data_IF_121821651676
#
_entry.id   IF_121821651676
#
_cell.length_a   1.000
_cell.length_b   1.000
_cell.length_c   1.000
_cell.angle_alpha   90.00
_cell.angle_beta   90.00
_cell.angle_gamma   90.00
#
_symmetry.space_group_name_H-M   'P 1'
#
loop_
_entity.id
_entity.type
_entity.pdbx_description
1 polymer ?
#
# COMPACT_ATOMS: atom_id res chain seq x y z
N UNK A 1 -38.32 -28.37 23.99
CA UNK A 1 -37.97 -27.38 22.90
C UNK A 1 -36.82 -27.79 22.84
N UNK A 2 -36.70 -28.20 21.22
CA UNK A 2 -35.36 -29.06 20.86
C UNK A 2 -34.42 -27.92 20.60
N UNK A 3 -32.90 -28.47 20.95
CA UNK A 3 -32.18 -27.42 20.95
C UNK A 3 -31.08 -28.36 19.33
N UNK A 4 -31.53 -27.65 18.47
CA UNK A 4 -30.87 -27.58 17.21
C UNK A 4 -29.83 -27.88 17.33
N UNK A 5 -28.60 -28.38 17.15
CA UNK A 5 -27.48 -28.60 17.18
C UNK A 5 -26.77 -27.59 16.30
N UNK A 6 -25.80 -27.05 16.35
CA UNK A 6 -24.83 -25.98 15.42
C UNK A 6 -24.30 -27.48 14.37
N UNK A 7 -23.97 -28.63 14.62
CA UNK A 7 -23.50 -29.45 13.55
C UNK A 7 -24.26 -29.62 12.43
N UNK A 8 -25.63 -29.48 12.42
CA UNK A 8 -25.99 -29.86 11.11
C UNK A 8 -26.27 -28.86 10.05
N UNK A 9 -25.67 -27.51 10.39
CA UNK A 9 -25.51 -26.53 9.30
C UNK A 9 -24.14 -26.44 8.59
N UNK A 10 -23.42 -26.71 9.52
CA UNK A 10 -22.27 -27.31 9.02
C UNK A 10 -22.09 -28.50 7.60
N UNK A 11 -22.46 -29.65 8.22
CA UNK A 11 -22.33 -30.39 7.11
C UNK A 11 -23.34 -30.52 5.87
N UNK A 12 -24.40 -29.39 5.88
CA UNK A 12 -24.86 -28.83 4.94
C UNK A 12 -24.07 -27.74 3.47
N UNK A 13 -23.17 -26.81 4.63
CA UNK A 13 -22.35 -25.93 3.55
C UNK A 13 -20.70 -27.12 3.43
N UNK A 14 -20.61 -27.94 3.80
CA UNK A 14 -19.78 -28.69 3.05
C UNK A 14 -20.02 -29.49 1.87
N UNK A 15 -21.15 -30.23 1.74
CA UNK A 15 -22.05 -30.60 0.50
C UNK A 15 -22.20 -29.42 -0.34
N UNK A 16 -22.34 -28.12 0.13
CA UNK A 16 -22.61 -27.17 -1.11
C UNK A 16 -21.03 -27.09 -1.95
N UNK A 17 -19.64 -26.51 -0.82
CA UNK A 17 -18.87 -26.80 -1.99
C UNK A 17 -18.44 -27.55 -2.47
N UNK A 18 -18.38 -28.77 -2.15
CA UNK A 18 -17.90 -29.90 -2.77
C UNK A 18 -18.18 -29.85 -4.10
N UNK A 19 -19.50 -29.58 -4.57
CA UNK A 19 -20.09 -29.99 -5.70
C UNK A 19 -19.69 -28.53 -6.55
N UNK A 20 -19.15 -27.29 -6.43
CA UNK A 20 -18.47 -26.35 -7.37
C UNK A 20 -17.09 -26.94 -7.42
N UNK A 21 -16.20 -27.83 -7.00
CA UNK A 21 -15.11 -27.86 -7.03
C UNK A 21 -14.71 -29.00 -8.25
N UNK A 22 -16.01 -29.55 -8.38
CA UNK A 22 -15.97 -30.81 -8.76
C UNK A 22 -16.59 -30.82 -10.09
N UNK A 23 -16.14 -29.37 -10.63
CA UNK A 23 -16.85 -29.20 -12.24
C UNK A 23 -15.77 -28.57 -12.67
N UNK A 24 -15.31 -29.20 -13.73
CA UNK A 24 -13.71 -29.08 -14.03
C UNK A 24 -13.92 -28.24 -15.62
N UNK A 25 -15.21 -27.60 -16.04
CA UNK A 25 -15.42 -27.03 -17.09
C UNK A 25 -15.98 -25.73 -17.12
N UNK A 26 -16.09 -25.21 -15.76
CA UNK A 26 -16.14 -23.96 -15.24
C UNK A 26 -15.42 -22.99 -15.59
N UNK A 27 -13.68 -23.38 -15.55
CA UNK A 27 -12.86 -22.79 -16.00
C UNK A 27 -11.78 -23.03 -16.73
N UNK A 28 -12.06 -23.40 -18.07
CA UNK A 28 -11.93 -23.61 -19.14
C UNK A 28 -12.46 -23.14 -20.29
N UNK A 29 -12.10 -21.76 -20.40
CA UNK A 29 -12.59 -20.96 -21.76
C UNK A 29 -12.89 -19.58 -21.25
N UNK A 30 -11.77 -18.73 -21.28
CA UNK A 30 -11.09 -17.17 -21.11
C UNK A 30 -9.46 -17.58 -21.56
N UNK A 31 -9.08 -18.02 -22.43
CA UNK A 31 -7.67 -17.41 -23.14
C UNK A 31 -7.74 -15.98 -22.68
N UNK A 32 -6.32 -15.64 -21.91
CA UNK A 32 -6.05 -14.42 -21.97
C UNK A 32 -6.32 -14.17 -22.98
N UNK A 33 -6.16 -12.44 -23.01
CA UNK A 33 -6.38 -11.95 -24.46
C UNK A 33 -5.08 -11.87 -24.83
N UNK A 34 -5.18 -12.37 -26.05
CA UNK A 34 -3.73 -11.60 -26.91
C UNK A 34 -2.84 -10.51 -26.82
N UNK A 35 -1.77 -10.53 -25.84
CA UNK A 35 -1.50 -9.47 -25.92
C UNK A 35 -0.48 -9.05 -27.33
N UNK A 36 -1.17 -8.42 -28.20
CA UNK A 36 -0.66 -8.18 -29.33
C UNK A 36 0.80 -8.36 -29.25
N UNK A 37 1.80 -9.34 -30.01
CA UNK A 37 3.67 -8.53 -30.47
C UNK A 37 3.49 -7.04 -30.74
N UNK A 38 4.40 -6.61 -29.98
CA UNK A 38 4.80 -5.37 -29.55
C UNK A 38 4.88 -4.98 -31.64
N UNK A 39 4.81 -4.06 -32.11
CA UNK A 39 4.91 -3.62 -33.74
C UNK A 39 6.65 -3.37 -33.87
N UNK A 40 6.85 -4.31 -34.61
CA UNK A 40 8.43 -4.41 -35.18
C UNK A 40 8.92 -3.07 -35.26
N UNK A 41 9.67 -2.15 -34.35
CA UNK A 41 10.31 -0.36 -34.38
C UNK A 41 10.05 0.47 -33.41
N UNK A 42 9.39 -0.25 -32.40
CA UNK A 42 9.55 0.49 -31.24
C UNK A 42 11.02 0.46 -30.71
N UNK A 43 11.39 1.66 -30.13
CA UNK A 43 12.86 1.65 -29.69
C UNK A 43 12.95 1.02 -28.59
N UNK A 44 13.42 -0.07 -28.08
CA UNK A 44 14.57 -0.72 -27.24
C UNK A 44 14.05 0.01 -26.05
N UNK A 45 13.55 0.06 -25.13
CA UNK A 45 13.67 1.52 -24.35
C UNK A 45 15.02 1.20 -23.50
N UNK A 46 15.71 2.29 -23.41
CA UNK A 46 17.22 2.94 -23.18
C UNK A 46 17.01 2.95 -21.69
N UNK A 47 17.65 2.29 -20.87
CA UNK A 47 17.98 2.79 -19.23
C UNK A 47 17.79 4.41 -18.99
N UNK A 48 16.66 5.04 -19.36
CA UNK A 48 16.28 6.15 -18.98
C UNK A 48 15.57 6.28 -16.89
N UNK A 49 16.35 6.96 -16.47
CA UNK A 49 15.64 6.64 -15.38
C UNK A 49 14.04 6.58 -14.89
N UNK A 50 14.03 5.29 -14.45
CA UNK A 50 12.21 5.32 -14.01
C UNK A 50 11.88 6.41 -13.73
N UNK A 51 11.25 6.94 -13.97
CA UNK A 51 10.17 7.85 -13.43
C UNK A 51 9.74 7.60 -12.21
N UNK A 52 10.20 7.44 -10.90
CA UNK A 52 9.23 7.87 -9.89
C UNK A 52 8.26 8.73 -9.58
N UNK A 53 7.26 8.37 -9.81
CA UNK A 53 5.76 8.69 -9.28
C UNK A 53 4.85 8.74 -11.14
N UNK A 54 5.20 7.94 -11.76
CA UNK A 54 4.68 7.45 -12.64
C UNK A 54 2.64 7.24 -12.67
N UNK A 55 2.51 6.82 -10.77
CA UNK A 55 1.06 6.89 -10.86
C UNK A 55 0.27 8.06 -9.96
N UNK A 56 1.85 8.63 -9.62
CA UNK A 56 0.90 10.16 -8.85
C UNK A 56 0.62 10.88 -9.98
N UNK A 57 -1.06 11.34 -9.10
CA UNK A 57 -1.56 12.91 -10.19
C UNK A 57 -2.41 13.52 -9.51
N UNK A 58 -2.89 14.63 -9.87
CA UNK A 58 -3.83 15.47 -9.16
C UNK A 58 -4.98 15.74 -10.01
N UNK A 59 -5.96 15.63 -9.81
CA UNK A 59 -7.23 15.58 -10.12
C UNK A 59 -8.23 16.30 -9.76
N UNK A 60 -9.22 17.51 -10.20
CA UNK A 60 -9.90 18.10 -9.44
C UNK A 60 -9.50 18.51 -7.77
N UNK A 61 -8.30 18.82 -7.26
CA UNK A 61 -7.26 19.43 -6.41
C UNK A 61 -7.29 18.15 -5.25
N UNK A 62 -7.79 16.99 -5.97
CA UNK A 62 -7.39 15.90 -4.80
C UNK A 62 -5.64 15.47 -5.49
N UNK A 63 -4.83 15.45 -5.06
CA UNK A 63 -3.31 14.05 -5.05
C UNK A 63 -3.77 13.02 -5.11
N UNK A 64 -3.68 12.09 -5.82
CA UNK A 64 -3.69 10.45 -6.05
C UNK A 64 -2.01 10.48 -6.06
N UNK A 65 -2.14 9.18 -4.91
CA UNK A 65 -0.79 8.44 -4.94
C UNK A 65 -0.25 6.99 -4.90
N UNK A 66 0.14 6.77 -5.70
CA UNK A 66 0.22 5.13 -5.59
C UNK A 66 1.66 5.01 -4.62
N UNK A 67 2.07 3.59 -4.79
CA UNK A 67 2.91 2.77 -3.49
C UNK A 67 4.27 3.88 -3.02
N UNK A 68 4.16 4.12 -2.62
CA UNK A 68 5.53 4.95 -1.46
C UNK A 68 6.53 3.98 -0.54
N UNK A 69 7.43 3.51 -0.94
CA UNK A 69 7.74 2.31 -0.15
C UNK A 69 9.18 3.25 0.41
N UNK A 70 10.14 2.28 1.68
CA UNK A 70 11.04 2.53 2.46
C UNK A 70 11.98 3.04 1.45
N UNK A 71 12.24 3.18 0.64
CA UNK A 71 13.51 3.30 -0.58
C UNK A 71 12.92 4.45 -1.54
N UNK A 72 11.84 4.96 -1.53
CA UNK A 72 11.37 6.17 -2.55
C UNK A 72 11.86 7.26 -2.02
N UNK A 73 12.78 8.39 -3.21
CA UNK A 73 13.38 8.86 -2.95
C UNK A 73 14.34 9.19 -2.29
N UNK A 74 15.28 7.89 -1.80
CA UNK A 74 16.40 7.93 -1.27
C UNK A 74 17.99 7.27 -2.16
N UNK A 75 18.89 7.99 -1.93
CA UNK A 75 19.90 7.46 -3.40
C UNK A 75 20.37 5.79 -2.54
N UNK A 76 20.32 5.27 -3.62
CA UNK A 76 21.03 3.14 -3.60
C UNK A 76 21.81 3.19 -2.81
N UNK A 77 22.43 3.77 -2.44
CA UNK A 77 23.86 3.81 -1.37
C UNK A 77 23.06 3.90 0.41
N UNK A 78 21.81 4.65 0.51
CA UNK A 78 21.19 4.89 1.12
C UNK A 78 19.54 3.78 1.67
N UNK A 79 19.98 2.95 0.78
CA UNK A 79 18.43 2.23 0.32
C UNK A 79 18.37 1.17 2.13
N UNK A 80 17.54 1.13 2.49
CA UNK A 80 16.91 0.13 3.33
C UNK A 80 16.94 -1.28 2.87
N UNK A 81 17.51 -2.24 3.73
CA UNK A 81 17.34 -3.84 3.59
C UNK A 81 16.54 -4.44 3.73
N UNK A 82 15.64 -5.56 3.58
CA UNK A 82 15.09 -6.30 3.59
C UNK A 82 15.20 -7.12 5.25
N UNK A 83 16.37 -6.88 5.50
CA UNK A 83 16.64 -7.64 6.95
C UNK A 83 16.63 -6.55 8.11
N UNK A 84 16.61 -5.04 7.96
CA UNK A 84 16.52 -3.60 8.32
C UNK A 84 15.40 -4.12 8.99
N UNK A 85 15.81 -3.47 10.64
CA UNK A 85 14.29 -3.50 11.59
C UNK A 85 13.12 -2.49 10.67
N UNK A 86 11.85 -3.13 11.11
CA UNK A 86 11.08 -2.75 10.42
C UNK A 86 10.62 -1.43 10.50
N UNK A 87 10.39 -0.70 12.03
CA UNK A 87 10.59 0.58 12.27
C UNK A 87 11.05 1.47 11.21
N UNK A 88 12.32 1.35 11.21
CA UNK A 88 13.32 2.26 9.96
C UNK A 88 12.59 2.18 8.51
N UNK A 89 12.16 0.85 7.91
CA UNK A 89 11.08 0.73 7.03
C UNK A 89 10.13 1.93 7.06
N UNK A 90 9.01 1.90 7.73
CA UNK A 90 7.86 2.35 8.29
C UNK A 90 8.37 4.17 8.36
N UNK A 91 9.23 4.60 9.25
CA UNK A 91 10.01 5.82 9.46
C UNK A 91 10.07 5.96 7.80
N UNK A 92 11.08 5.45 7.00
CA UNK A 92 11.69 6.07 5.66
C UNK A 92 10.22 5.93 4.79
N UNK A 93 9.32 5.21 4.74
CA UNK A 93 8.13 5.43 4.00
C UNK A 93 7.51 6.65 4.30
N UNK A 94 7.27 6.70 5.56
CA UNK A 94 6.12 8.19 6.19
C UNK A 94 7.07 9.72 5.64
N UNK A 95 8.40 9.22 5.93
CA UNK A 95 9.03 10.56 5.28
C UNK A 95 9.48 10.73 3.84
N UNK A 96 9.24 9.51 3.01
CA UNK A 96 9.29 9.59 1.64
C UNK A 96 7.52 10.36 1.58
N UNK A 97 6.43 9.32 1.70
CA UNK A 97 5.21 10.02 1.81
C UNK A 97 5.03 11.67 1.88
N UNK A 98 5.53 12.09 3.12
CA UNK A 98 5.28 13.30 3.52
C UNK A 98 5.94 14.10 2.70
N UNK A 99 7.41 14.00 2.19
CA UNK A 99 8.13 14.73 0.73
C UNK A 99 6.89 15.10 -0.44
N UNK A 100 6.37 13.76 -0.53
CA UNK A 100 5.61 13.52 -1.66
C UNK A 100 4.25 14.11 -1.56
N UNK A 101 3.73 14.31 -1.23
CA UNK A 101 2.54 15.23 -0.35
C UNK A 101 2.77 17.06 -0.16
N UNK A 102 3.88 17.33 0.61
CA UNK A 102 4.16 18.48 0.56
C UNK A 102 4.58 19.27 -1.16
N UNK A 103 5.51 18.55 -1.77
CA UNK A 103 5.57 18.45 -3.06
C UNK A 103 4.37 18.81 -3.98
N UNK A 104 3.34 17.89 -4.01
CA UNK A 104 1.82 18.07 -4.59
C UNK A 104 1.40 19.76 -4.13
N UNK A 105 1.58 20.47 -3.18
CA UNK A 105 0.82 21.04 -2.41
C UNK A 105 -0.05 20.53 -1.53
N UNK A 106 0.22 19.82 -0.80
CA UNK A 106 -0.36 19.07 0.09
C UNK A 106 0.15 19.30 1.68
N UNK A 107 -0.29 18.94 2.46
CA UNK A 107 0.04 18.40 3.85
C UNK A 107 -0.36 17.09 4.32
N UNK A 108 0.14 16.35 5.67
CA UNK A 108 0.63 15.71 6.14
C UNK A 108 -1.39 14.98 6.36
N UNK A 109 -1.72 15.74 7.04
CA UNK A 109 -2.97 16.48 7.63
C UNK A 109 -4.22 16.68 6.53
N UNK A 110 -3.60 16.77 5.63
CA UNK A 110 -4.51 16.94 4.51
C UNK A 110 -4.93 15.14 3.84
N UNK A 111 -4.46 14.41 3.88
CA UNK A 111 -4.69 13.66 3.32
C UNK A 111 -6.01 12.75 3.93
N UNK A 112 -7.05 12.19 2.56
CA UNK A 112 -8.27 11.66 2.79
C UNK A 112 -8.27 10.57 3.77
N UNK A 113 -7.34 9.65 2.82
CA UNK A 113 -7.69 8.17 3.43
C UNK A 113 -5.97 7.37 2.99
N UNK A 114 -5.88 6.67 3.88
CA UNK A 114 -4.58 5.77 3.30
C UNK A 114 -5.01 3.96 3.85
N UNK A 115 -4.17 3.31 2.06
CA UNK A 115 -3.87 1.95 2.50
C UNK A 115 -2.62 1.85 2.70
N UNK A 116 -2.58 0.92 3.71
CA UNK A 116 -0.87 0.64 3.55
C UNK A 116 -0.98 -1.21 3.93
N UNK A 117 0.06 -1.47 2.96
CA UNK A 117 0.61 -2.80 2.66
C UNK A 117 1.78 -2.93 3.94
N UNK A 118 1.77 -4.39 4.34
CA UNK A 118 2.65 -4.94 5.15
C UNK A 118 3.10 -6.16 4.29
N UNK A 119 4.83 -6.21 4.16
CA UNK A 119 5.16 -7.89 4.25
C UNK A 119 6.14 -8.01 5.23
N UNK A 120 6.40 -9.21 5.51
CA UNK A 120 7.56 -9.67 5.99
C UNK A 120 8.47 -10.31 5.14
N UNK A 121 9.30 -10.15 6.06
CA UNK A 121 10.76 -10.19 5.15
C UNK A 121 11.30 -11.47 4.26
N UNK A 122 11.40 -11.43 3.21
CA UNK A 122 11.88 -12.67 2.00
C UNK A 122 13.08 -12.70 1.70
N UNK A 123 13.94 -13.18 1.87
CA UNK A 123 15.34 -13.35 1.88
C UNK A 123 16.06 -14.41 1.75
N UNK A 124 17.40 -15.07 1.74
CA UNK A 124 17.97 -16.43 1.69
C UNK A 124 18.04 -16.48 3.45
N UNK A 125 17.96 -17.35 3.31
CA UNK A 125 18.03 -18.14 4.67
C UNK A 125 16.80 -17.39 5.58
N UNK A 126 15.72 -16.98 5.60
CA UNK A 126 14.84 -16.19 6.49
C UNK A 126 13.69 -17.41 5.95
N UNK A 127 13.11 -17.85 6.66
CA UNK A 127 12.32 -19.06 6.76
C UNK A 127 11.08 -18.26 6.65
N UNK A 128 9.93 -18.45 5.82
CA UNK A 128 8.25 -17.29 5.97
C UNK A 128 7.50 -18.25 7.31
N UNK A 129 7.69 -17.92 8.21
CA UNK A 129 6.63 -18.42 9.13
C UNK A 129 5.49 -18.50 8.50
N UNK A 130 4.93 -19.69 9.64
CA UNK A 130 3.48 -20.10 8.87
C UNK A 130 2.87 -20.08 10.11
N UNK A 131 1.25 -20.08 9.83
CA UNK A 131 0.13 -20.37 11.05
C UNK A 131 0.36 -18.89 11.85
N UNK A 132 -0.21 -19.52 13.04
CA UNK A 132 0.29 -18.36 14.56
C UNK A 132 1.39 -17.67 14.46
N UNK A 133 2.63 -17.83 14.00
CA UNK A 133 4.06 -17.10 13.91
C UNK A 133 3.58 -16.50 13.01
N UNK A 134 3.27 -16.42 11.33
CA UNK A 134 3.74 -15.37 10.81
C UNK A 134 1.86 -14.74 11.18
N UNK A 135 0.95 -14.73 11.99
CA UNK A 135 0.00 -14.20 12.42
C UNK A 135 0.89 -13.08 13.45
N UNK A 136 1.56 -13.35 14.34
CA UNK A 136 2.10 -12.30 15.50
C UNK A 136 2.88 -11.81 15.20
N UNK A 137 3.78 -12.55 13.67
CA UNK A 137 4.52 -11.33 12.92
C UNK A 137 3.90 -10.22 12.32
N UNK A 138 3.13 -10.20 11.44
CA UNK A 138 1.97 -9.53 11.07
C UNK A 138 1.81 -8.38 11.94
N UNK A 139 1.14 -8.86 12.76
CA UNK A 139 0.68 -7.94 14.36
C UNK A 139 1.68 -7.36 15.13
N UNK A 140 2.85 -8.00 14.91
CA UNK A 140 4.10 -6.88 15.90
C UNK A 140 4.33 -5.71 14.66
N UNK A 141 4.41 -5.76 13.61
CA UNK A 141 4.44 -5.06 12.30
C UNK A 141 3.84 -3.69 12.71
N UNK A 142 2.31 -4.25 12.72
CA UNK A 142 1.20 -3.17 13.02
C UNK A 142 1.17 -2.56 14.23
N UNK A 143 1.88 -3.27 15.49
CA UNK A 143 1.77 -2.63 16.65
C UNK A 143 2.81 -1.31 16.66
N UNK A 144 3.79 -1.72 15.72
CA UNK A 144 5.65 -1.28 15.65
C UNK A 144 4.56 0.43 14.19
N UNK A 145 4.28 -0.06 13.67
CA UNK A 145 3.58 0.46 12.70
C UNK A 145 2.63 2.09 13.44
N UNK A 146 1.54 1.42 14.35
CA UNK A 146 1.07 2.33 15.21
C UNK A 146 1.69 3.68 16.05
N UNK A 147 2.80 2.84 16.42
CA UNK A 147 3.51 3.98 17.36
C UNK A 147 3.83 5.25 16.79
N UNK A 148 4.62 4.88 15.52
CA UNK A 148 5.46 5.51 14.73
C UNK A 148 4.08 6.70 13.23
N UNK A 149 3.25 6.02 13.34
CA UNK A 149 2.51 6.48 11.99
C UNK A 149 1.57 7.90 13.08
N UNK A 150 1.14 7.54 14.16
CA UNK A 150 0.30 8.53 14.72
C UNK A 150 1.33 10.14 14.89
N UNK A 151 2.83 9.81 14.93
CA UNK A 151 3.78 11.08 14.67
C UNK A 151 3.89 12.04 13.47
N UNK A 152 2.98 11.75 12.58
CA UNK A 152 3.06 12.52 11.42
C UNK A 152 2.16 13.18 11.05
N UNK A 153 1.01 13.12 12.01
CA UNK A 153 -0.41 13.52 11.79
C UNK A 153 -0.67 14.78 13.29
N UNK A 154 -1.05 15.78 12.98
CA UNK A 154 -1.34 16.90 14.16
C UNK A 154 -2.56 15.92 14.92
N UNK A 155 -2.69 16.04 16.51
CA UNK A 155 -3.92 15.19 16.89
C UNK A 155 -5.21 15.20 16.40
N UNK A 156 -5.70 13.87 16.44
CA UNK A 156 -7.03 14.27 15.62
C UNK A 156 -6.71 14.52 14.09
N UNK A 157 -5.95 14.57 13.36
CA UNK A 157 -5.77 14.57 12.35
C UNK A 157 -5.44 13.37 11.17
N UNK A 158 -4.94 11.88 12.02
CA UNK A 158 -4.77 11.12 11.15
C UNK A 158 -5.98 10.51 10.12
N UNK A 159 -5.28 10.22 9.46
CA UNK A 159 -6.85 9.71 8.34
C UNK A 159 -7.34 8.72 8.41
N UNK A 160 -8.33 8.39 8.04
CA UNK A 160 -8.90 6.60 7.88
C UNK A 160 -7.81 5.63 6.90
N UNK A 161 -8.07 4.58 7.78
CA UNK A 161 -6.80 4.04 7.16
C UNK A 161 -7.02 2.48 7.46
N UNK A 162 -6.82 1.64 6.09
CA UNK A 162 -6.74 0.00 5.78
C UNK A 162 -5.58 -0.26 5.96
N UNK A 163 -5.22 -1.44 6.69
CA UNK A 163 -3.90 -1.82 6.88
C UNK A 163 -3.87 -3.87 6.37
N UNK A 164 -3.42 -3.94 5.60
CA UNK A 164 -3.68 -5.42 4.71
C UNK A 164 -1.67 -5.93 4.94
N UNK A 165 -1.85 -7.10 4.77
CA UNK A 165 -0.84 -7.91 4.86
C UNK A 165 -0.89 -8.84 3.41
N UNK A 166 0.62 -8.61 3.47
CA UNK A 166 0.38 -9.60 1.60
C UNK A 166 1.81 -9.90 1.78
N UNK A 167 1.87 -10.75 0.54
CA UNK A 167 2.92 -11.92 0.27
C UNK A 167 4.20 -11.09 -0.04
N UNK A 168 4.30 -10.10 -0.70
CA UNK A 168 5.16 -9.40 -1.30
C UNK A 168 5.29 -7.82 -1.48
N UNK A 169 6.20 -7.03 -1.34
CA UNK A 169 6.07 -5.41 -2.30
C UNK A 169 7.62 -5.78 -3.08
N UNK A 170 7.15 -4.74 -4.41
CA UNK A 170 8.45 -4.62 -4.98
C UNK A 170 9.29 -3.74 -3.98
N UNK A 171 10.52 -4.33 -4.12
CA UNK A 171 11.91 -3.70 -3.96
C UNK A 171 11.88 -4.35 -2.15
N UNK A 172 12.73 -3.71 -1.79
CA UNK A 172 13.14 -4.26 -0.79
C UNK A 172 12.62 -3.66 0.46
N UNK A 173 11.72 -2.92 0.46
CA UNK A 173 10.16 -2.30 1.52
C UNK A 173 9.83 -3.44 2.04
N UNK A 174 9.49 -3.21 3.24
CA UNK A 174 8.38 -3.85 3.81
C UNK A 174 7.22 -3.47 4.12
N UNK A 175 7.34 -1.91 3.98
CA UNK A 175 5.68 -1.64 3.71
C UNK A 175 5.57 -0.99 2.46
N UNK A 176 4.29 -0.41 2.36
CA UNK A 176 3.94 0.07 1.18
C UNK A 176 2.77 0.92 1.45
N UNK A 177 2.56 2.94 1.02
CA UNK A 177 1.32 3.24 1.42
C UNK A 177 1.23 3.96 -0.27
N UNK A 178 -0.23 3.69 -0.32
CA UNK A 178 -1.38 4.80 -1.27
C UNK A 178 -2.25 5.03 -1.06
N UNK A 179 -2.80 6.28 -1.56
CA UNK A 179 -3.75 7.40 -0.83
C UNK A 179 -3.82 8.42 -1.58
N UNK A 180 -4.92 9.47 -0.87
CA UNK A 180 -5.36 10.66 -1.78
C UNK A 180 -5.06 11.38 -0.46
N UNK A 181 -4.96 12.86 -0.73
CA UNK A 181 -4.58 14.21 0.11
C UNK A 181 -5.32 15.63 -0.81
N UNK A 182 -6.17 15.85 0.16
CA UNK A 182 -6.48 17.54 -0.39
C UNK A 182 -5.05 18.47 -0.94
N UNK A 183 -5.42 18.93 -2.00
CA UNK A 183 -4.29 19.70 -2.30
C UNK A 183 -4.83 21.15 -1.31
N UNK A 184 -3.51 21.99 -0.78
CA UNK A 184 -4.19 23.16 0.36
C UNK A 184 -3.71 24.27 -0.41
N UNK A 185 -4.45 25.07 -1.12
CA UNK A 185 -4.15 25.85 -2.27
C UNK A 185 -3.84 26.92 -1.18
N UNK A 186 -2.52 28.09 -1.13
CA UNK A 186 -1.75 28.86 -0.28
C UNK A 186 -3.20 29.87 -0.07
N UNK A 187 -3.64 30.25 1.23
CA UNK A 187 -4.41 31.54 1.00
C UNK A 187 -3.67 32.28 0.20
N UNK A 188 -4.79 33.24 -0.33
CA UNK A 188 -4.27 34.42 -1.31
C UNK A 188 -3.86 35.52 -0.23
N UNK A 189 -2.89 36.10 -0.43
CA UNK A 189 -1.88 37.32 0.80
C UNK A 189 -3.00 38.11 0.65
N UNK A 190 -3.64 38.11 2.04
CA UNK A 190 -4.51 39.18 2.40
C UNK A 190 -4.55 40.48 2.18
N UNK A 191 -4.67 41.02 0.91
CA UNK A 191 -4.11 42.67 0.73
C UNK A 191 -4.78 43.22 1.72
N UNK A 192 -3.57 44.70 2.16
CA UNK A 192 -3.82 45.16 3.56
C UNK A 192 -5.19 46.09 2.93
N UNK A 193 -6.19 46.81 3.56
CA UNK A 193 -7.13 47.39 3.21
C UNK A 193 -6.09 48.55 2.57
N UNK A 194 -6.78 48.70 1.65
CA UNK A 194 -6.50 50.60 1.12
C UNK A 194 -6.38 51.70 1.99
N UNK A 195 -5.85 52.55 2.39
CA UNK A 195 -5.62 53.22 3.41
C UNK A 195 -6.83 54.69 2.76
N UNK A 196 -8.15 54.59 3.51
CA UNK A 196 -8.23 56.26 2.66
C UNK A 196 -7.20 57.19 3.86
#
# INVERSE_FOLDING_TARGET
MEIKTRRSFFAKMAATVAVVINSPKLFAEQAPPSVGSPAPGAPSGGDGPRRSGAGNHTHSGIYYFSGTGSNDGYPKDDHVLVTDPFEKHVTRTMDALKRSVERAGCTMDSIINLQVFLCLPLADGIPMPTGKARFDAHKAQYDALNKIYGTYFSPGKAPSRACMALEWIPGDSLIEVVGSAVVVTPAAPSTPPAGE
#
